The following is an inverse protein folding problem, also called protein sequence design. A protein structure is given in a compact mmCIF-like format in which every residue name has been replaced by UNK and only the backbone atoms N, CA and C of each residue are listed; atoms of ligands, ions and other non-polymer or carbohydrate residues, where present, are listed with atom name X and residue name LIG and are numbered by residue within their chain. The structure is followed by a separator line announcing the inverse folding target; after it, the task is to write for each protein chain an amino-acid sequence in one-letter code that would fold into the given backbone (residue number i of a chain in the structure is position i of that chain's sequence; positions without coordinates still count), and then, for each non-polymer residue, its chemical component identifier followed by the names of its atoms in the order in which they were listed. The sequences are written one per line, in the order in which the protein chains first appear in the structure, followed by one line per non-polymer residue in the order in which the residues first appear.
data_IF_947811791331
#
_entry.id   IF_947811791331
#
_cell.length_a   1.000
_cell.length_b   1.000
_cell.length_c   1.000
_cell.angle_alpha   90.00
_cell.angle_beta   90.00
_cell.angle_gamma   90.00
#
_symmetry.space_group_name_H-M   'P 1'
#
loop_
_entity.id
_entity.type
_entity.pdbx_description
1 polymer ?
#
# COMPACT_ATOMS: atom_id res chain seq x y z
N UNK A 1 -34.57 -53.79 16.58
CA UNK A 1 -35.74 -53.61 16.03
C UNK A 1 -36.45 -52.48 15.41
N UNK A 2 -36.19 -52.38 13.98
CA UNK A 2 -37.25 -51.20 13.51
C UNK A 2 -37.44 -50.05 13.70
N UNK A 3 -37.69 -48.90 13.83
CA UNK A 3 -37.27 -48.23 11.96
C UNK A 3 -38.80 -47.96 11.71
N UNK A 4 -39.35 -46.32 11.42
CA UNK A 4 -40.18 -46.10 10.18
C UNK A 4 -40.48 -44.52 11.00
N UNK A 5 -39.78 -43.30 10.23
CA UNK A 5 -39.87 -42.62 8.99
C UNK A 5 -41.37 -43.32 8.63
N UNK A 6 -42.09 -41.40 8.15
CA UNK A 6 -42.70 -40.89 7.14
C UNK A 6 -42.05 -39.42 6.87
N UNK A 7 -42.35 -38.73 5.86
CA UNK A 7 -41.39 -38.18 5.44
C UNK A 7 -41.83 -36.52 5.20
N UNK A 8 -40.74 -35.33 5.48
CA UNK A 8 -40.82 -34.37 5.07
C UNK A 8 -40.27 -33.63 4.22
N UNK A 9 -40.60 -33.08 2.94
CA UNK A 9 -40.66 -32.76 1.55
C UNK A 9 -39.62 -32.14 1.10
N UNK A 10 -38.33 -32.84 0.52
CA UNK A 10 -37.46 -32.42 -0.30
C UNK A 10 -37.33 -31.38 -1.16
N UNK A 11 -37.74 -30.28 -0.74
CA UNK A 11 -37.52 -29.21 -1.66
C UNK A 11 -37.48 -28.08 -1.53
N UNK A 12 -37.06 -28.03 0.23
CA UNK A 12 -36.62 -26.82 0.51
C UNK A 12 -34.72 -26.92 0.62
N UNK A 13 -33.96 -27.74 0.21
CA UNK A 13 -32.93 -27.74 0.54
C UNK A 13 -32.04 -27.88 -0.58
N UNK A 14 -32.41 -27.40 -2.07
CA UNK A 14 -32.38 -27.19 -2.96
C UNK A 14 -31.67 -26.31 -3.73
N UNK A 15 -31.56 -24.97 -3.01
CA UNK A 15 -31.06 -23.60 -2.92
C UNK A 15 -30.22 -22.96 -2.69
N UNK A 16 -29.36 -23.91 -1.98
CA UNK A 16 -28.01 -23.77 -1.13
C UNK A 16 -26.82 -23.73 -1.85
N UNK A 17 -26.54 -24.89 -2.36
CA UNK A 17 -25.74 -25.77 -3.43
C UNK A 17 -25.44 -25.53 -4.51
N UNK A 18 -25.96 -24.78 -5.21
CA UNK A 18 -25.71 -24.50 -7.00
C UNK A 18 -25.06 -23.52 -7.40
N UNK A 19 -24.55 -22.43 -6.53
CA UNK A 19 -23.66 -21.50 -7.33
C UNK A 19 -21.89 -21.50 -7.71
N UNK A 20 -21.52 -22.87 -7.67
CA UNK A 20 -20.36 -23.30 -7.99
C UNK A 20 -20.27 -24.66 -9.34
N UNK A 21 -20.32 -24.59 -10.13
CA UNK A 21 -19.96 -25.19 -11.07
C UNK A 21 -20.11 -24.77 -12.39
N UNK A 22 -19.49 -23.87 -13.63
CA UNK A 22 -19.58 -24.21 -14.95
C UNK A 22 -21.00 -23.58 -15.19
N UNK A 23 -20.72 -22.47 -16.52
CA UNK A 23 -21.48 -22.29 -17.57
C UNK A 23 -20.30 -21.35 -18.39
N UNK A 24 -19.07 -21.46 -18.56
CA UNK A 24 -18.19 -20.58 -20.03
C UNK A 24 -19.26 -20.63 -20.95
N UNK A 25 -19.54 -19.07 -21.58
CA UNK A 25 -19.87 -18.83 -23.02
C UNK A 25 -19.02 -19.22 -23.85
N UNK A 26 -19.45 -19.66 -25.15
CA UNK A 26 -18.45 -20.26 -26.13
C UNK A 26 -18.05 -18.70 -26.94
N UNK A 27 -17.47 -18.44 -27.77
CA UNK A 27 -16.98 -17.21 -28.25
C UNK A 27 -17.83 -17.37 -29.30
N UNK A 28 -19.04 -17.11 -29.85
CA UNK A 28 -19.38 -17.09 -30.97
C UNK A 28 -21.02 -16.27 -30.81
N UNK A 29 -21.60 -15.57 -29.72
CA UNK A 29 -22.79 -14.61 -29.50
C UNK A 29 -22.54 -13.54 -29.29
N UNK A 30 -22.07 -12.39 -30.68
CA UNK A 30 -21.79 -11.39 -30.52
C UNK A 30 -22.97 -10.60 -31.47
N UNK A 31 -24.23 -10.68 -30.65
CA UNK A 31 -25.04 -9.90 -31.18
C UNK A 31 -24.87 -8.06 -30.46
N UNK A 32 -24.22 -7.18 -31.22
CA UNK A 32 -24.39 -5.89 -31.30
C UNK A 32 -25.20 -5.10 -30.72
N UNK A 33 -24.61 -4.32 -29.67
CA UNK A 33 -25.30 -3.32 -29.31
C UNK A 33 -25.09 -2.70 -27.67
N UNK A 34 -24.82 -1.15 -27.49
CA UNK A 34 -23.81 -0.48 -27.69
C UNK A 34 -23.62 0.72 -26.77
N UNK A 35 -22.50 1.03 -26.57
CA UNK A 35 -21.42 2.06 -25.50
C UNK A 35 -22.01 2.24 -24.73
N UNK A 36 -20.22 1.41 -23.66
CA UNK A 36 -19.65 2.31 -22.89
C UNK A 36 -20.52 2.07 -21.18
N UNK A 37 -19.96 0.96 -20.37
CA UNK A 37 -20.25 1.23 -19.22
C UNK A 37 -19.07 0.64 -18.21
N UNK A 38 -17.97 1.86 -17.72
CA UNK A 38 -16.43 1.40 -16.80
C UNK A 38 -16.67 0.43 -16.17
N UNK A 39 -15.68 -0.58 -16.22
CA UNK A 39 -15.24 -1.31 -15.21
C UNK A 39 -15.46 -0.81 -13.54
N UNK A 40 -16.09 -1.19 -12.93
CA UNK A 40 -16.41 -0.72 -11.31
C UNK A 40 -15.01 -1.54 -10.75
N UNK A 41 -14.36 -0.41 -10.70
CA UNK A 41 -13.17 -0.68 -9.76
C UNK A 41 -13.03 -0.48 -7.95
N UNK A 42 -13.62 -1.57 -7.72
CA UNK A 42 -13.53 -0.83 -6.43
C UNK A 42 -12.12 -0.07 -5.44
N UNK A 43 -11.88 0.74 -4.66
CA UNK A 43 -11.11 0.96 -3.77
C UNK A 43 -10.24 2.12 -3.79
N UNK A 44 -10.44 3.17 -5.46
CA UNK A 44 -9.56 4.18 -5.68
C UNK A 44 -10.27 5.35 -4.57
N UNK A 45 -9.73 5.92 -3.66
CA UNK A 45 -10.72 7.42 -3.56
C UNK A 45 -10.31 8.40 -4.02
N UNK A 46 -11.79 8.98 -4.35
CA UNK A 46 -11.36 10.29 -5.63
C UNK A 46 -10.92 11.20 -5.00
N UNK A 47 -9.73 11.49 -5.74
CA UNK A 47 -9.10 12.62 -5.43
C UNK A 47 -9.29 12.89 -7.23
N UNK A 48 -10.47 13.35 -7.64
CA UNK A 48 -10.75 13.73 -8.86
C UNK A 48 -11.22 15.20 -8.35
N UNK A 49 -10.64 16.04 -7.95
CA UNK A 49 -11.05 17.52 -7.79
C UNK A 49 -10.67 18.07 -9.60
N UNK A 50 -11.18 17.90 -10.47
CA UNK A 50 -11.46 18.09 -11.60
C UNK A 50 -10.23 19.30 -11.91
N UNK A 51 -9.30 19.15 -12.65
CA UNK A 51 -8.81 20.15 -12.97
C UNK A 51 -9.13 20.74 -13.85
N UNK A 52 -10.03 22.35 -13.26
CA UNK A 52 -10.83 23.22 -14.95
C UNK A 52 -10.20 22.91 -16.37
N UNK A 53 -10.58 22.26 -16.85
CA UNK A 53 -10.47 22.14 -18.44
C UNK A 53 -9.91 22.80 -19.21
N UNK A 54 -9.57 23.86 -18.71
CA UNK A 54 -8.57 25.24 -19.72
C UNK A 54 -6.87 25.03 -19.00
N UNK A 55 -6.75 24.46 -18.04
CA UNK A 55 -5.59 23.86 -18.06
C UNK A 55 -4.72 22.78 -18.81
N UNK A 56 -5.40 21.94 -19.33
CA UNK A 56 -4.87 20.83 -20.27
C UNK A 56 -3.72 20.98 -20.98
N UNK A 57 -3.72 22.48 -21.74
CA UNK A 57 -3.57 23.11 -23.22
C UNK A 57 -1.80 23.79 -22.85
N UNK A 58 -2.01 23.42 -22.16
CA UNK A 58 -0.25 24.52 -22.06
C UNK A 58 0.69 23.87 -21.33
N UNK A 59 1.84 22.93 -21.20
CA UNK A 59 2.77 23.33 -22.63
C UNK A 59 3.89 22.55 -23.16
N UNK A 60 4.12 22.05 -24.08
CA UNK A 60 4.37 21.14 -25.13
C UNK A 60 6.10 21.91 -25.14
N UNK A 61 6.76 22.63 -24.49
CA UNK A 61 7.72 23.21 -24.38
C UNK A 61 8.21 23.80 -23.49
N UNK A 62 9.72 23.51 -22.73
CA UNK A 62 10.46 23.68 -21.70
C UNK A 62 10.00 23.12 -20.11
N UNK A 63 9.29 22.57 -19.57
CA UNK A 63 8.86 22.40 -18.23
C UNK A 63 8.64 21.28 -18.05
N UNK A 64 8.85 20.37 -18.50
CA UNK A 64 8.21 19.02 -18.22
C UNK A 64 9.18 18.30 -16.98
N UNK A 65 10.53 19.08 -16.66
CA UNK A 65 10.81 18.42 -15.26
C UNK A 65 10.38 19.55 -13.83
N UNK A 66 9.31 20.15 -14.26
CA UNK A 66 8.92 21.01 -12.85
C UNK A 66 7.42 19.85 -12.53
N UNK A 67 6.88 18.92 -13.65
CA UNK A 67 5.52 18.35 -13.23
C UNK A 67 6.01 17.12 -13.30
N UNK A 68 7.03 16.79 -13.54
CA UNK A 68 7.45 15.36 -13.05
C UNK A 68 8.13 15.29 -11.46
N UNK A 69 8.63 16.08 -11.10
CA UNK A 69 9.02 16.75 -9.36
C UNK A 69 7.94 16.77 -8.80
N UNK A 70 6.76 17.56 -9.53
CA UNK A 70 5.61 17.80 -8.40
C UNK A 70 4.60 16.35 -8.47
N UNK A 71 4.60 15.79 -9.05
CA UNK A 71 4.02 14.55 -8.83
C UNK A 71 5.01 13.17 -7.89
N UNK A 72 5.64 13.65 -8.23
CA UNK A 72 7.17 12.66 -7.22
C UNK A 72 6.70 13.42 -5.97
N UNK A 73 6.71 14.90 -5.52
CA UNK A 73 6.55 15.31 -4.26
C UNK A 73 5.84 14.42 -3.32
N UNK A 74 4.48 15.07 -4.25
CA UNK A 74 2.66 14.43 -3.68
C UNK A 74 2.95 12.90 -3.53
N UNK A 75 3.96 11.82 -4.69
CA UNK A 75 3.54 10.76 -4.03
C UNK A 75 4.64 10.61 -2.87
N UNK A 76 5.46 10.98 -2.76
CA UNK A 76 6.22 11.06 -1.82
C UNK A 76 5.89 11.33 -0.31
N UNK A 77 4.80 12.38 -0.49
CA UNK A 77 4.26 12.36 0.41
C UNK A 77 2.73 12.28 1.02
N UNK A 78 1.96 11.53 0.23
CA UNK A 78 1.51 10.31 0.66
C UNK A 78 2.04 9.54 1.46
N UNK A 79 2.98 8.83 0.50
CA UNK A 79 3.78 7.61 0.98
C UNK A 79 3.79 7.71 2.63
N UNK A 80 4.51 8.71 2.89
CA UNK A 80 5.49 8.90 4.25
C UNK A 80 4.07 9.06 4.78
N UNK A 81 3.10 9.89 4.82
CA UNK A 81 1.82 9.80 5.88
C UNK A 81 1.38 8.52 5.87
N UNK A 82 1.24 7.93 4.70
CA UNK A 82 0.60 5.78 4.91
C UNK A 82 0.85 5.16 5.52
N UNK A 83 2.90 5.39 5.36
CA UNK A 83 3.75 4.45 6.35
C UNK A 83 3.42 4.87 7.79
N UNK A 84 2.87 5.96 8.52
CA UNK A 84 2.38 6.36 9.71
C UNK A 84 1.37 5.69 10.43
N UNK A 85 0.31 5.46 9.41
CA UNK A 85 -1.20 5.06 9.52
C UNK A 85 -1.17 3.50 9.40
N UNK A 86 -0.20 3.14 8.45
CA UNK A 86 -0.04 1.71 8.61
C UNK A 86 0.82 0.88 9.76
N UNK A 87 1.83 1.62 10.42
CA UNK A 87 2.68 0.89 11.41
C UNK A 87 1.47 1.43 12.60
N UNK A 88 0.70 2.29 12.91
CA UNK A 88 -0.47 2.38 13.58
C UNK A 88 -1.20 1.27 13.88
N UNK A 89 -1.62 1.08 12.74
CA UNK A 89 -2.72 -0.44 12.37
C UNK A 89 -1.92 -1.33 12.64
N UNK A 90 -0.51 -1.75 12.51
CA UNK A 90 0.07 -2.81 12.65
C UNK A 90 0.27 -2.92 14.23
N UNK A 91 0.66 -2.07 15.06
CA UNK A 91 0.75 -1.94 16.52
C UNK A 91 -0.23 -2.29 17.14
N UNK A 92 -1.30 -1.86 16.17
CA UNK A 92 -2.59 -1.93 17.08
C UNK A 92 -3.35 -3.38 17.38
N UNK A 93 -2.95 -4.41 16.07
CA UNK A 93 -3.63 -5.34 15.77
C UNK A 93 -3.24 -6.35 16.98
N UNK A 94 -4.58 -6.58 17.43
CA UNK A 94 -4.57 -7.71 18.22
C UNK A 94 -4.23 -8.64 17.93
N UNK A 95 -3.18 -9.57 18.57
CA UNK A 95 -2.24 -10.72 18.54
C UNK A 95 -2.89 -11.45 19.81
N UNK A 96 -3.16 -13.05 19.55
CA UNK A 96 -2.88 -13.86 20.47
C UNK A 96 -1.78 -13.80 21.47
N UNK A 97 -1.69 -14.42 22.75
CA UNK A 97 -0.37 -14.85 23.29
C UNK A 97 0.52 -15.43 22.57
N UNK A 98 -0.30 -16.33 21.45
CA UNK A 98 0.58 -17.04 21.28
C UNK A 98 0.15 -17.06 19.43
N UNK A 99 1.15 -16.43 18.50
CA UNK A 99 0.40 -16.40 17.10
C UNK A 99 0.05 -17.77 16.44
N UNK A 100 -0.86 -17.79 15.34
CA UNK A 100 -1.34 -18.93 15.20
C UNK A 100 -1.04 -18.69 13.02
N UNK A 101 -0.61 -19.97 12.64
CA UNK A 101 -0.64 -19.19 11.42
C UNK A 101 -1.43 -18.36 10.38
N UNK A 102 -2.36 -18.32 10.68
CA UNK A 102 -3.19 -17.35 9.79
C UNK A 102 -2.63 -16.00 10.03
N UNK A 103 -2.63 -15.68 11.69
CA UNK A 103 -2.18 -14.34 12.48
C UNK A 103 -0.61 -13.69 11.72
N UNK A 104 0.08 -15.00 11.97
CA UNK A 104 1.39 -14.66 11.56
C UNK A 104 1.78 -14.59 9.23
N UNK A 105 1.24 -15.03 9.10
CA UNK A 105 0.79 -14.44 7.20
C UNK A 105 0.35 -13.43 7.47
N UNK A 106 -0.89 -12.59 7.96
CA UNK A 106 -1.50 -11.51 8.44
C UNK A 106 -0.50 -10.28 8.53
N UNK A 107 0.32 -10.61 9.64
CA UNK A 107 1.41 -9.68 10.03
C UNK A 107 2.17 -9.75 8.61
N UNK A 108 2.94 -10.51 8.07
CA UNK A 108 3.86 -10.70 7.48
C UNK A 108 3.77 -10.08 6.25
N UNK A 109 2.30 -10.26 5.68
CA UNK A 109 1.72 -9.24 4.60
C UNK A 109 1.43 -7.60 4.82
N UNK A 110 1.30 -7.36 6.14
CA UNK A 110 1.11 -6.00 6.50
C UNK A 110 2.46 -5.38 6.44
N UNK A 111 3.42 -6.25 6.99
CA UNK A 111 5.13 -5.43 6.80
C UNK A 111 5.29 -5.70 5.65
N UNK A 112 5.31 -6.85 4.82
CA UNK A 112 5.49 -6.53 3.39
C UNK A 112 5.34 -5.43 2.52
N UNK A 113 3.52 -4.86 3.40
CA UNK A 113 3.05 -3.53 2.53
C UNK A 113 3.52 -2.59 3.20
N UNK A 114 4.07 -1.96 4.54
CA UNK A 114 5.32 -0.91 4.54
C UNK A 114 6.37 -0.96 4.15
N UNK A 115 7.17 -2.23 3.76
CA UNK A 115 8.24 -2.46 2.84
C UNK A 115 8.20 -1.88 1.59
N UNK A 116 7.18 -1.78 0.78
CA UNK A 116 6.91 -1.67 -0.61
C UNK A 116 6.84 0.05 -0.61
N UNK A 117 5.67 0.29 0.15
CA UNK A 117 5.36 2.29 0.78
C UNK A 117 6.90 2.49 1.16
N UNK A 118 7.43 2.04 2.00
CA UNK A 118 8.79 2.94 2.15
C UNK A 118 9.96 2.52 0.87
N UNK A 119 9.96 1.40 0.26
CA UNK A 119 10.77 1.67 -1.25
C UNK A 119 10.67 2.33 -1.52
N UNK A 120 9.45 2.43 -2.18
CA UNK A 120 8.65 3.79 -3.36
C UNK A 120 8.36 5.05 -2.34
N UNK A 121 8.28 5.65 -1.38
CA UNK A 121 8.61 6.17 -0.92
C UNK A 121 10.75 7.15 -1.24
N UNK A 122 11.22 6.07 -0.76
CA UNK A 122 12.75 6.04 -1.02
C UNK A 122 13.16 6.13 -2.41
N UNK A 123 12.73 5.54 -3.01
CA UNK A 123 12.96 5.46 -4.89
C UNK A 123 12.53 7.18 -5.55
N UNK A 124 11.22 7.86 -4.63
CA UNK A 124 10.80 9.20 -5.28
C UNK A 124 11.53 10.15 -4.89
N UNK A 125 12.00 10.01 -3.57
CA UNK A 125 13.34 10.62 -3.01
C UNK A 125 14.83 10.67 -3.93
N UNK A 126 15.30 9.59 -4.31
CA UNK A 126 16.86 9.51 -4.67
C UNK A 126 16.37 9.73 -6.42
N UNK A 127 14.79 9.94 -7.15
CA UNK A 127 14.60 10.74 -8.00
C UNK A 127 14.67 12.02 -7.98
N UNK A 128 14.19 12.39 -6.80
CA UNK A 128 14.41 14.65 -6.89
C UNK A 128 15.88 14.08 -6.33
N UNK A 129 16.55 14.02 -6.02
CA UNK A 129 18.20 14.39 -5.88
C UNK A 129 18.52 13.56 -6.96
N UNK A 130 18.81 12.55 -7.83
CA UNK A 130 19.61 12.13 -8.76
C UNK A 130 19.21 13.10 -10.34
N UNK A 131 17.98 13.07 -10.85
CA UNK A 131 17.36 13.52 -11.85
C UNK A 131 16.84 15.47 -11.64
N UNK A 132 16.27 15.48 -10.65
CA UNK A 132 15.62 17.11 -10.31
C UNK A 132 16.56 18.35 -9.73
N UNK A 133 17.57 18.01 -9.15
CA UNK A 133 18.46 18.48 -8.10
C UNK A 133 19.73 17.84 -8.10
N UNK A 134 20.60 17.35 -8.77
CA UNK A 134 21.65 16.23 -8.60
C UNK A 134 22.72 17.59 -8.38
N UNK A 135 22.81 19.17 -8.24
CA UNK A 135 24.38 19.37 -7.77
C UNK A 135 23.66 20.79 -6.60
N UNK A 136 22.30 20.23 -6.35
CA UNK A 136 21.91 20.75 -4.81
C UNK A 136 22.85 20.29 -3.91
N UNK A 137 23.56 20.55 -2.63
CA UNK A 137 24.60 19.97 -1.73
C UNK A 137 23.61 19.91 -0.93
N UNK A 138 22.26 20.30 -0.34
CA UNK A 138 21.72 20.32 0.65
C UNK A 138 20.51 19.10 0.39
N UNK A 139 20.25 18.93 -0.60
CA UNK A 139 19.33 17.53 -1.20
C UNK A 139 20.29 16.55 -0.97
N UNK A 140 21.19 17.04 -1.94
CA UNK A 140 22.39 15.55 -1.95
C UNK A 140 22.39 14.94 -0.01
N UNK A 141 22.62 15.75 0.86
CA UNK A 141 23.28 15.50 2.09
C UNK A 141 21.73 15.07 2.89
N UNK A 142 20.60 15.30 2.57
CA UNK A 142 19.12 15.13 3.69
C UNK A 142 18.93 14.07 2.35
N UNK A 143 18.89 13.42 1.15
CA UNK A 143 19.14 12.06 0.41
C UNK A 143 20.49 10.83 1.38
N UNK A 144 21.24 11.55 1.56
CA UNK A 144 22.36 10.56 1.98
C UNK A 144 22.10 10.27 3.03
N UNK A 145 21.38 11.28 4.23
CA UNK A 145 20.95 11.20 5.61
C UNK A 145 19.86 9.86 5.33
N UNK A 146 18.80 9.53 4.44
CA UNK A 146 17.64 9.59 4.63
C UNK A 146 18.24 7.77 4.44
N UNK A 147 18.87 7.66 3.01
CA UNK A 147 19.56 6.26 2.80
C UNK A 147 20.05 5.69 3.94
N UNK A 148 20.92 6.32 4.68
CA UNK A 148 21.60 5.80 5.81
C UNK A 148 20.57 5.71 7.50
N UNK A 149 19.40 6.44 7.25
CA UNK A 149 18.48 6.03 8.28
C UNK A 149 17.40 4.95 7.61
N UNK A 150 17.27 4.65 6.56
CA UNK A 150 16.63 3.60 5.83
C UNK A 150 16.83 2.34 6.03
N UNK A 151 18.60 1.93 6.27
CA UNK A 151 18.70 0.57 6.52
C UNK A 151 18.12 -0.09 7.55
N UNK A 152 18.98 0.90 9.22
CA UNK A 152 18.03 0.12 10.12
C UNK A 152 16.78 -0.17 10.55
N UNK A 153 15.69 0.91 9.96
CA UNK A 153 14.27 0.54 9.68
C UNK A 153 13.87 -0.66 8.91
N UNK A 154 14.81 -1.11 7.58
CA UNK A 154 14.26 -1.77 6.91
C UNK A 154 14.52 -3.18 7.98
N UNK A 155 15.97 -3.24 8.00
CA UNK A 155 16.57 -4.02 8.97
C UNK A 155 15.40 -4.71 10.31
N UNK A 156 15.10 -3.77 11.18
CA UNK A 156 14.05 -4.01 12.29
C UNK A 156 12.95 -4.53 11.90
N UNK A 157 12.32 -3.77 10.34
CA UNK A 157 10.86 -4.78 10.02
C UNK A 157 11.16 -6.16 9.67
N UNK A 158 12.01 -6.25 9.12
CA UNK A 158 12.57 -7.83 8.59
C UNK A 158 12.42 -9.02 9.72
N UNK A 159 13.46 -8.08 10.44
CA UNK A 159 13.24 -9.06 12.34
C UNK A 159 12.46 -8.76 13.17
N UNK A 160 10.83 -7.98 12.53
CA UNK A 160 10.10 -8.12 13.22
C UNK A 160 8.45 -8.56 12.68
N UNK A 161 9.52 -9.55 11.40
CA UNK A 161 8.32 -10.85 10.88
C UNK A 161 7.94 -11.71 11.54
N UNK A 162 6.32 -12.25 11.74
CA UNK A 162 6.04 -12.60 12.67
C UNK A 162 6.10 -14.46 11.93
N UNK A 163 5.91 -15.14 12.93
CA UNK A 163 5.88 -16.96 12.34
C UNK A 163 4.93 -17.44 13.72
N UNK A 164 4.74 -18.96 13.51
CA UNK A 164 3.69 -19.46 13.64
C UNK A 164 4.43 -20.07 15.44
N UNK A 165 3.44 -19.77 16.20
CA UNK A 165 3.85 -20.21 17.33
C UNK A 165 4.42 -19.14 18.37
N UNK A 166 4.95 -18.04 17.59
CA UNK A 166 5.79 -17.00 18.07
C UNK A 166 4.76 -16.16 19.60
N UNK A 167 5.75 -15.67 21.10
CA UNK A 167 4.40 -15.03 21.27
C UNK A 167 4.25 -13.54 20.80
N UNK A 168 3.06 -13.07 21.31
CA UNK A 168 2.47 -11.75 20.56
C UNK A 168 3.41 -10.74 21.24
N UNK A 169 3.76 -10.75 22.36
CA UNK A 169 4.66 -9.66 23.01
C UNK A 169 6.04 -9.66 22.28
N UNK A 170 6.59 -10.82 22.03
CA UNK A 170 7.79 -10.67 21.21
C UNK A 170 7.81 -10.00 19.57
N UNK A 171 7.09 -10.53 18.89
CA UNK A 171 6.07 -9.32 17.90
C UNK A 171 6.28 -8.14 18.31
N UNK A 172 5.19 -7.47 19.31
CA UNK A 172 4.90 -6.36 19.77
C UNK A 172 6.25 -5.16 19.47
N UNK A 173 7.30 -6.06 20.64
CA UNK A 173 8.46 -5.91 20.63
C UNK A 173 9.32 -5.09 19.60
N UNK A 174 9.44 -6.10 18.64
CA UNK A 174 10.06 -6.28 17.39
C UNK A 174 9.70 -5.01 16.71
N UNK A 175 8.25 -4.77 16.92
CA UNK A 175 7.38 -3.56 15.97
C UNK A 175 7.48 -2.53 16.47
N UNK A 176 8.26 -2.08 18.26
CA UNK A 176 8.68 -1.59 19.05
C UNK A 176 10.22 -0.99 18.23
N UNK A 177 10.91 -1.93 18.42
CA UNK A 177 12.36 -1.54 17.63
C UNK A 177 11.70 -1.01 16.41
N UNK A 178 10.99 -1.10 15.42
CA UNK A 178 11.25 -0.76 14.05
C UNK A 178 10.48 0.53 14.20
N UNK A 179 9.41 0.54 15.05
CA UNK A 179 9.04 2.06 14.97
C UNK A 179 9.61 3.02 15.54
N UNK A 180 10.98 2.83 16.70
CA UNK A 180 12.01 3.35 16.85
C UNK A 180 12.91 3.96 15.92
N UNK A 181 12.58 3.15 14.72
CA UNK A 181 14.05 3.47 13.95
C UNK A 181 13.14 4.39 12.58
N UNK A 182 11.60 4.03 12.69
CA UNK A 182 10.94 4.82 11.52
C UNK A 182 11.03 6.28 11.94
N UNK A 183 10.76 6.82 13.18
CA UNK A 183 10.76 8.37 13.56
C UNK A 183 11.81 9.08 13.45
N UNK A 184 12.97 8.81 13.27
CA UNK A 184 13.87 9.78 12.62
C UNK A 184 14.04 9.66 11.18
N UNK A 185 13.57 8.36 10.58
CA UNK A 185 13.68 8.46 8.69
C UNK A 185 12.32 9.51 8.33
N UNK A 186 10.69 9.34 8.83
CA UNK A 186 10.18 9.86 8.77
C UNK A 186 10.28 11.31 8.92
N UNK A 187 11.10 11.92 9.58
CA UNK A 187 11.83 13.09 10.27
C UNK A 187 12.35 13.75 8.95
N UNK A 188 13.61 12.84 8.60
CA UNK A 188 14.40 13.15 7.97
C UNK A 188 13.90 12.80 5.99
N UNK A 189 13.00 12.47 5.77
CA UNK A 189 12.18 12.29 4.43
C UNK A 189 11.43 13.79 4.38
N UNK A 190 10.47 14.26 5.87
CA UNK A 190 10.01 15.67 5.46
C UNK A 190 10.81 16.74 5.56
N UNK A 191 11.95 16.69 5.51
CA UNK A 191 13.35 17.62 5.81
C UNK A 191 13.27 17.70 4.29
N UNK A 192 13.65 16.85 3.86
CA UNK A 192 14.10 17.14 2.73
C UNK A 192 13.04 17.41 1.48
N UNK A 193 11.79 17.12 1.73
CA UNK A 193 10.14 17.57 1.00
C UNK A 193 10.45 18.97 1.35
N UNK A 194 10.88 19.76 2.34
CA UNK A 194 10.86 20.90 2.26
C UNK A 194 11.93 21.55 1.83
N UNK A 195 12.94 20.98 1.32
CA UNK A 195 13.77 21.66 0.79
C UNK A 195 13.56 21.91 -0.63
N UNK A 196 12.57 21.48 -1.12
CA UNK A 196 12.21 21.38 -2.92
C UNK A 196 10.67 22.55 -3.10
N UNK A 197 11.00 23.27 -3.27
CA UNK A 197 9.71 24.69 -3.70
C UNK A 197 8.32 23.92 -4.42
N UNK A 198 8.71 22.63 -5.47
CA UNK A 198 7.80 22.23 -6.35
C UNK A 198 6.93 20.85 -4.89
N UNK A 199 7.47 20.78 -3.93
CA UNK A 199 6.61 19.85 -3.15
C UNK A 199 5.92 21.19 -1.74
N UNK A 200 5.91 22.25 -1.78
CA UNK A 200 5.24 23.42 -0.94
C UNK A 200 4.17 23.93 -1.01
#
# INVERSE_FOLDING_TARGET
MFIRKLPIPACLIFLITLKCLGATPAPSDVSSLPRGFPLAIRGLRSVLEEPSSDKLLHKRGADTRQDDAYYTCQTVQLNIENTDLYFIDLKMLAVSDVMTSQQAVQANAKIDGLLSIDGSSLAGHKQLATKDFPKDAQIQSAMANITRLNTPYVNALNKAKATAGMKGKIFQQGMGKAWDALRPLVKAQFGMIKLIPQCK
#
